data_IF_063955372331
#
_entry.id   IF_063955372331
#
_cell.length_a   1.000
_cell.length_b   1.000
_cell.length_c   1.000
_cell.angle_alpha   90.00
_cell.angle_beta   90.00
_cell.angle_gamma   90.00
#
_symmetry.space_group_name_H-M   'P 1'
#
loop_
_entity.id
_entity.type
_entity.pdbx_description
1 polymer ?
#
# COMPACT_ATOMS: atom_id res chain seq x y z
N UNK A 1 5.39 9.28 31.85
CA UNK A 1 6.07 8.78 33.01
C UNK A 1 4.65 8.91 33.96
N UNK A 2 4.56 7.79 34.28
CA UNK A 2 3.61 7.45 35.77
C UNK A 2 3.58 8.42 36.93
N UNK A 3 2.66 9.05 36.40
CA UNK A 3 2.80 10.42 37.61
C UNK A 3 2.22 9.74 38.74
N UNK A 4 1.98 8.70 39.28
CA UNK A 4 1.73 8.37 40.84
C UNK A 4 0.29 8.44 40.77
N UNK A 5 -0.63 8.73 40.06
CA UNK A 5 -1.85 9.44 40.00
C UNK A 5 -2.90 8.70 39.95
N UNK A 6 -3.84 7.68 40.49
CA UNK A 6 -4.95 7.42 40.35
C UNK A 6 -6.33 8.18 39.65
N UNK A 7 -6.50 8.13 38.51
CA UNK A 7 -7.84 9.04 38.04
C UNK A 7 -9.30 8.47 38.89
N UNK A 8 -9.96 8.76 39.15
CA UNK A 8 -11.00 8.55 39.91
C UNK A 8 -12.58 9.73 39.56
N UNK A 9 -12.56 9.38 38.43
CA UNK A 9 -13.38 10.32 36.97
C UNK A 9 -14.91 10.34 37.30
N UNK A 10 -15.20 10.11 38.70
CA UNK A 10 -16.68 9.99 39.49
C UNK A 10 -16.42 11.11 40.09
N UNK A 11 -15.16 11.92 40.73
CA UNK A 11 -15.04 12.81 41.78
C UNK A 11 -14.27 13.91 41.55
N UNK A 12 -13.09 13.67 40.59
CA UNK A 12 -12.07 14.82 40.46
C UNK A 12 -11.59 14.64 39.20
N UNK A 13 -11.43 15.72 38.37
CA UNK A 13 -10.83 16.27 37.71
C UNK A 13 -9.77 17.13 37.47
N UNK A 14 -8.19 16.64 37.27
CA UNK A 14 -7.26 17.62 36.96
C UNK A 14 -6.43 17.72 35.98
N UNK A 15 -6.02 18.99 35.41
CA UNK A 15 -5.21 19.51 34.65
C UNK A 15 -3.80 19.69 35.13
N UNK A 16 -2.63 19.15 34.73
CA UNK A 16 -1.28 18.96 34.91
C UNK A 16 -0.76 19.90 33.42
N UNK A 17 0.27 20.75 34.19
CA UNK A 17 1.28 21.25 33.16
C UNK A 17 2.92 20.21 33.26
N UNK A 18 3.59 19.58 32.39
CA UNK A 18 4.20 18.91 32.22
C UNK A 18 4.96 19.20 30.78
N UNK A 19 6.22 18.70 30.70
CA UNK A 19 6.53 18.34 29.67
C UNK A 19 6.53 17.11 29.12
N UNK A 20 6.30 17.00 27.79
CA UNK A 20 6.63 15.69 26.98
C UNK A 20 8.18 14.96 27.28
N UNK A 21 8.08 13.69 27.86
CA UNK A 21 9.06 12.88 27.72
C UNK A 21 10.26 13.30 27.09
N UNK A 22 9.88 12.92 25.84
CA UNK A 22 11.11 13.57 24.66
C UNK A 22 11.36 14.91 24.40
N UNK A 23 10.44 16.07 25.03
CA UNK A 23 10.83 16.85 25.19
C UNK A 23 11.57 17.70 26.25
N UNK A 24 11.51 16.77 27.65
CA UNK A 24 12.09 16.92 28.54
C UNK A 24 14.01 16.45 29.06
N UNK A 25 14.07 15.65 28.08
CA UNK A 25 15.40 14.91 27.62
C UNK A 25 16.33 16.06 27.36
N UNK A 26 15.78 17.42 26.47
CA UNK A 26 16.55 18.28 25.72
C UNK A 26 16.60 19.70 26.70
N UNK A 27 18.17 19.69 26.78
CA UNK A 27 18.37 20.90 27.34
C UNK A 27 18.19 22.20 26.04
N UNK A 28 17.12 22.39 25.64
CA UNK A 28 16.71 23.21 24.59
C UNK A 28 17.42 22.78 23.29
N UNK A 29 17.96 21.45 22.95
CA UNK A 29 18.41 20.95 21.75
C UNK A 29 17.87 19.46 21.15
N UNK A 30 17.37 20.12 19.73
CA UNK A 30 16.88 18.87 19.07
C UNK A 30 17.63 17.42 19.07
N UNK A 31 17.54 16.23 19.44
CA UNK A 31 18.54 14.86 19.10
C UNK A 31 18.75 15.17 17.89
N UNK A 32 19.77 15.10 17.97
CA UNK A 32 20.38 14.44 16.65
C UNK A 32 20.59 13.02 16.28
N UNK A 33 19.20 13.19 14.99
CA UNK A 33 18.33 12.09 14.73
C UNK A 33 19.31 11.38 13.35
N UNK A 34 20.68 11.60 13.21
CA UNK A 34 21.63 11.12 12.70
C UNK A 34 21.80 9.59 12.25
N UNK A 35 22.05 9.49 13.75
CA UNK A 35 21.47 8.13 14.34
C UNK A 35 20.70 7.13 14.39
N UNK A 36 20.26 6.08 13.54
CA UNK A 36 19.57 5.15 13.75
C UNK A 36 18.79 4.97 15.26
N UNK A 37 19.98 4.57 16.03
CA UNK A 37 19.47 4.14 17.76
C UNK A 37 19.10 5.83 18.19
N UNK A 38 19.16 7.06 18.29
CA UNK A 38 18.66 7.91 18.32
C UNK A 38 17.41 8.61 18.13
N UNK A 39 17.04 7.76 16.77
CA UNK A 39 16.01 8.03 15.78
C UNK A 39 14.97 7.31 16.57
N UNK A 40 15.11 5.76 16.53
CA UNK A 40 14.60 4.57 17.84
C UNK A 40 14.07 5.30 18.95
N UNK A 41 14.31 6.04 19.54
CA UNK A 41 14.65 6.55 21.23
C UNK A 41 12.80 7.78 20.75
N UNK A 42 13.12 8.33 19.98
CA UNK A 42 12.39 9.54 19.57
C UNK A 42 10.90 9.64 18.90
N UNK A 43 11.35 8.05 18.14
CA UNK A 43 9.87 7.71 16.94
C UNK A 43 9.35 6.51 16.94
N UNK A 44 8.29 6.51 17.76
CA UNK A 44 7.54 5.30 18.06
C UNK A 44 7.10 5.01 15.99
N UNK A 45 8.15 3.84 15.78
CA UNK A 45 7.59 3.39 14.29
C UNK A 45 6.81 2.13 14.72
N UNK A 46 5.92 2.08 14.32
CA UNK A 46 4.51 0.55 14.63
C UNK A 46 4.78 0.05 13.12
N UNK A 47 5.61 -1.09 13.14
CA UNK A 47 5.62 -1.91 11.75
C UNK A 47 4.35 -2.59 11.75
N UNK A 48 3.41 -2.63 10.27
CA UNK A 48 2.26 -3.56 9.97
C UNK A 48 2.46 -4.58 10.15
N UNK A 49 3.55 -5.44 10.86
CA UNK A 49 3.57 -6.47 11.30
C UNK A 49 3.81 -6.91 12.79
N UNK A 50 3.62 -5.87 13.34
CA UNK A 50 3.10 -5.45 15.04
C UNK A 50 2.35 -4.76 15.37
N UNK A 51 1.27 -4.69 14.68
CA UNK A 51 -0.11 -3.86 14.63
C UNK A 51 -0.91 -5.12 15.63
N UNK A 52 -0.79 -4.37 16.99
CA UNK A 52 -1.35 -5.20 18.19
C UNK A 52 -3.39 -4.97 18.71
N UNK A 53 -3.23 -3.46 18.49
CA UNK A 53 -4.54 -2.83 19.03
C UNK A 53 -6.02 -3.14 17.50
N UNK A 54 -6.80 -3.15 18.23
CA UNK A 54 -8.09 -3.67 17.66
C UNK A 54 -8.86 -2.86 17.93
N UNK A 55 -10.05 -2.45 17.51
CA UNK A 55 -11.03 -1.72 17.37
C UNK A 55 -11.27 -1.85 18.84
N UNK A 56 -11.73 -0.30 19.80
CA UNK A 56 -12.68 -0.10 21.03
C UNK A 56 -11.32 -0.27 22.07
N UNK A 57 -9.92 -0.56 21.61
CA UNK A 57 -8.28 -0.29 22.03
C UNK A 57 -8.45 0.88 21.70
N UNK A 58 -7.13 1.35 23.35
CA UNK A 58 -6.61 3.10 23.06
C UNK A 58 -4.99 2.78 23.27
N UNK A 59 -4.55 3.52 23.03
CA UNK A 59 -2.85 3.91 23.02
C UNK A 59 -2.66 5.20 23.72
N UNK A 60 -1.88 5.08 24.71
CA UNK A 60 -1.12 6.64 24.63
C UNK A 60 0.07 6.72 24.08
N UNK A 61 -0.33 8.10 23.10
CA UNK A 61 0.60 8.71 22.52
C UNK A 61 1.45 9.80 22.79
N UNK A 62 2.98 10.09 22.48
CA UNK A 62 3.71 11.68 22.96
C UNK A 62 2.91 12.28 22.28
N UNK A 63 3.11 13.73 22.62
CA UNK A 63 2.02 15.00 22.24
C UNK A 63 3.39 15.38 21.22
N UNK A 64 2.80 15.33 19.56
CA UNK A 64 3.51 16.08 18.52
C UNK A 64 1.99 16.80 17.25
N UNK A 65 2.95 18.00 16.89
CA UNK A 65 1.93 18.95 16.09
C UNK A 65 3.12 18.90 14.45
N UNK A 66 2.60 19.44 13.80
CA UNK A 66 2.97 20.36 12.89
C UNK A 66 3.53 21.64 12.98
N UNK A 67 5.26 22.03 13.78
CA UNK A 67 5.47 23.01 14.16
C UNK A 67 6.26 23.81 12.71
N UNK A 68 5.42 23.28 10.91
CA UNK A 68 5.78 24.41 9.83
C UNK A 68 4.88 24.06 9.30
N UNK A 69 4.40 25.08 8.15
CA UNK A 69 3.70 23.90 6.66
C UNK A 69 4.70 23.05 6.23
N UNK A 70 3.54 21.80 6.10
CA UNK A 70 3.96 20.62 5.42
C UNK A 70 3.59 20.63 4.24
N UNK A 71 4.23 20.17 3.09
CA UNK A 71 3.78 19.67 1.81
C UNK A 71 3.41 18.05 2.06
N UNK A 72 1.78 17.95 1.75
CA UNK A 72 1.08 16.85 1.97
C UNK A 72 1.70 15.44 1.78
N UNK A 73 2.62 15.24 0.93
CA UNK A 73 3.12 13.78 1.05
C UNK A 73 4.14 13.53 1.94
N UNK A 74 4.53 14.54 2.58
CA UNK A 74 5.31 14.20 3.83
C UNK A 74 4.68 14.31 4.86
N UNK A 75 3.64 14.28 5.18
CA UNK A 75 2.04 14.10 6.14
C UNK A 75 3.05 12.84 7.19
N UNK A 76 2.67 11.64 6.46
CA UNK A 76 2.65 10.80 7.56
C UNK A 76 3.92 10.73 8.26
N UNK A 77 5.16 11.25 7.54
CA UNK A 77 6.50 10.62 8.35
C UNK A 77 6.32 12.30 9.44
N UNK A 78 5.77 13.25 9.80
CA UNK A 78 5.93 14.42 10.23
C UNK A 78 4.95 14.33 11.50
N UNK A 79 3.73 13.51 11.62
CA UNK A 79 2.71 13.67 12.78
C UNK A 79 2.15 12.45 13.13
N UNK A 80 1.81 12.42 14.03
CA UNK A 80 1.01 10.98 14.73
C UNK A 80 -0.14 10.66 13.95
N UNK A 81 -0.26 9.03 13.89
CA UNK A 81 -1.05 9.10 12.43
C UNK A 81 -1.25 7.75 13.19
N UNK A 82 -2.69 7.12 12.67
CA UNK A 82 -3.42 5.31 12.57
C UNK A 82 -3.15 4.69 12.00
N UNK A 83 -2.24 3.74 11.22
CA UNK A 83 -2.46 2.88 10.72
C UNK A 83 -3.38 1.54 10.78
N UNK A 84 -4.64 1.70 9.97
CA UNK A 84 -5.08 0.90 9.53
C UNK A 84 -5.13 -0.10 8.96
N UNK A 85 -5.33 -1.42 9.04
CA UNK A 85 -5.25 -2.65 8.43
C UNK A 85 -6.40 -3.23 8.18
N UNK A 86 -6.51 -3.25 6.59
CA UNK A 86 -7.50 -4.14 6.59
C UNK A 86 -7.04 -5.35 5.38
N UNK A 87 -8.20 -5.88 5.44
CA UNK A 87 -8.54 -6.96 4.41
C UNK A 87 -8.99 -7.56 3.64
N UNK A 88 -9.63 -7.79 2.32
CA UNK A 88 -10.84 -8.30 1.58
C UNK A 88 -10.92 -9.66 1.79
N UNK A 89 -11.92 -9.76 2.19
CA UNK A 89 -12.45 -11.19 2.14
C UNK A 89 -13.50 -11.59 0.66
N UNK A 90 -13.34 -13.28 0.50
CA UNK A 90 -14.39 -13.43 0.06
C UNK A 90 -15.39 -13.95 0.29
N UNK A 91 -16.64 -14.43 -0.09
CA UNK A 91 -17.90 -15.21 0.58
C UNK A 91 -17.50 -16.35 1.72
N UNK A 92 -16.48 -16.93 1.21
CA UNK A 92 -16.05 -18.05 2.08
C UNK A 92 -14.86 -17.49 3.53
N UNK A 93 -15.08 -16.17 3.53
CA UNK A 93 -14.71 -15.10 4.84
C UNK A 93 -12.93 -15.50 4.49
N UNK A 94 -12.19 -15.86 3.35
CA UNK A 94 -10.95 -16.32 2.48
C UNK A 94 -10.34 -14.73 1.82
N UNK A 95 -8.95 -14.94 2.68
CA UNK A 95 -8.25 -13.47 1.73
C UNK A 95 -8.10 -13.52 0.33
N UNK A 96 -8.74 -12.99 -0.09
CA UNK A 96 -8.85 -12.18 -1.64
C UNK A 96 -8.39 -11.16 -2.46
N UNK A 97 -6.94 -12.05 -3.02
CA UNK A 97 -6.45 -11.01 -3.80
C UNK A 97 -6.74 -10.09 -5.00
N UNK A 98 -6.58 -8.74 -4.56
CA UNK A 98 -7.09 -7.71 -5.74
C UNK A 98 -5.93 -7.18 -6.36
N UNK A 99 -6.41 -6.62 -7.77
CA UNK A 99 -5.59 -5.68 -8.38
C UNK A 99 -6.83 -4.34 -8.89
N UNK A 100 -6.02 -3.30 -7.86
CA UNK A 100 -6.57 -1.86 -8.65
C UNK A 100 -6.05 -1.50 -10.14
N UNK A 101 -6.70 -0.96 -10.98
CA UNK A 101 -6.35 -0.73 -12.23
C UNK A 101 -7.09 0.73 -13.06
N UNK A 102 -6.87 1.28 -13.47
CA UNK A 102 -7.88 2.27 -13.96
C UNK A 102 -8.94 2.62 -12.87
N UNK A 103 -9.03 2.80 -11.56
CA UNK A 103 -9.98 3.28 -10.46
C UNK A 103 -10.76 1.77 -10.09
N UNK A 104 -10.77 0.86 -10.79
CA UNK A 104 -11.53 -0.35 -11.17
C UNK A 104 -10.81 -1.26 -10.39
N UNK A 105 -11.41 -2.29 -9.17
CA UNK A 105 -11.08 -3.39 -8.60
C UNK A 105 -10.94 -4.57 -9.35
N UNK A 106 -10.36 -5.74 -9.66
CA UNK A 106 -10.71 -6.49 -10.03
C UNK A 106 -10.03 -7.84 -9.04
N UNK A 107 -10.87 -9.14 -9.38
CA UNK A 107 -9.87 -10.04 -8.45
C UNK A 107 -9.01 -10.87 -9.89
N UNK A 108 -7.70 -11.45 -8.93
CA UNK A 108 -6.93 -11.40 -9.80
C UNK A 108 -6.90 -12.08 -10.85
N UNK A 109 -7.13 -13.00 -11.06
CA UNK A 109 -7.78 -13.74 -12.61
C UNK A 109 -8.20 -13.14 -13.57
N UNK A 110 -9.24 -12.44 -13.42
CA UNK A 110 -10.27 -11.49 -14.27
C UNK A 110 -9.18 -10.58 -14.47
N UNK A 111 -8.62 -9.78 -13.99
CA UNK A 111 -7.44 -8.38 -14.00
C UNK A 111 -6.22 -9.71 -15.47
N UNK A 112 -5.30 -10.42 -14.65
CA UNK A 112 -4.89 -11.39 -15.60
C UNK A 112 -5.37 -11.35 -17.28
N UNK A 113 -7.00 -12.38 -16.79
CA UNK A 113 -7.68 -12.11 -18.29
C UNK A 113 -7.49 -10.86 -19.23
N UNK A 114 -7.85 -10.10 -18.30
CA UNK A 114 -7.79 -8.92 -19.11
C UNK A 114 -7.06 -8.16 -19.88
N UNK A 115 -5.85 -8.58 -19.25
CA UNK A 115 -4.41 -8.00 -19.81
C UNK A 115 -4.15 -8.83 -21.41
N UNK A 116 -4.16 -10.15 -20.87
CA UNK A 116 -3.91 -11.10 -21.99
C UNK A 116 -5.16 -10.76 -23.16
N UNK A 117 -6.16 -10.97 -22.63
CA UNK A 117 -7.27 -10.38 -23.89
C UNK A 117 -6.88 -9.00 -24.61
N UNK A 118 -6.83 -8.03 -23.75
CA UNK A 118 -6.22 -6.83 -24.29
C UNK A 118 -4.91 -7.13 -25.28
N UNK A 119 -4.00 -7.95 -24.78
CA UNK A 119 -2.77 -7.74 -25.46
C UNK A 119 -3.14 -8.73 -27.05
N UNK A 120 -3.69 -9.69 -26.76
CA UNK A 120 -4.16 -10.66 -27.81
C UNK A 120 -4.66 -10.03 -29.05
N UNK A 121 -5.62 -8.65 -29.10
CA UNK A 121 -6.26 -7.61 -29.55
C UNK A 121 -5.42 -6.35 -29.98
N UNK A 122 -4.34 -6.41 -29.34
CA UNK A 122 -3.24 -5.64 -29.95
C UNK A 122 -2.42 -6.20 -31.07
N UNK A 123 -2.28 -7.50 -31.00
CA UNK A 123 -1.40 -8.25 -31.69
C UNK A 123 -0.11 -8.38 -31.32
N UNK A 124 0.29 -8.04 -29.54
CA UNK A 124 1.20 -8.17 -28.73
C UNK A 124 1.23 -9.47 -27.84
N UNK A 125 0.33 -10.16 -28.20
CA UNK A 125 0.48 -11.76 -27.55
C UNK A 125 0.04 -12.70 -28.77
N UNK A 126 1.13 -13.46 -29.20
CA UNK A 126 0.82 -14.35 -29.82
C UNK A 126 1.53 -16.01 -29.38
N UNK A 127 1.22 -16.28 -28.03
CA UNK A 127 1.56 -17.47 -27.58
C UNK A 127 0.70 -18.52 -27.28
N UNK A 128 0.89 -19.42 -27.25
CA UNK A 128 0.09 -20.99 -27.17
C UNK A 128 0.38 -21.93 -26.61
N UNK A 129 -0.54 -22.78 -26.18
CA UNK A 129 0.00 -24.22 -25.41
C UNK A 129 -0.90 -25.00 -25.93
N UNK A 130 0.44 -26.34 -26.16
CA UNK A 130 0.00 -27.63 -26.76
C UNK A 130 -1.10 -28.41 -25.74
N UNK A 131 -2.57 -28.38 -25.96
CA UNK A 131 -3.47 -28.68 -24.88
C UNK A 131 -3.10 -30.09 -24.73
N UNK A 132 -3.57 -30.38 -26.12
CA UNK A 132 -3.43 -32.43 -26.63
C UNK A 132 -2.54 -32.47 -27.52
N UNK A 133 -1.33 -33.81 -27.56
CA UNK A 133 -0.67 -34.31 -28.44
C UNK A 133 -0.95 -35.19 -29.23
N UNK A 134 -1.78 -35.63 -28.86
CA UNK A 134 -2.79 -36.60 -30.03
C UNK A 134 -3.19 -35.90 -31.00
N UNK A 135 -3.91 -35.27 -30.67
CA UNK A 135 -4.75 -34.18 -31.50
C UNK A 135 -3.60 -32.94 -32.47
N UNK A 136 -2.66 -32.45 -31.59
CA UNK A 136 -1.97 -31.74 -31.70
C UNK A 136 -2.87 -29.77 -31.97
N UNK A 137 -3.91 -30.34 -30.77
CA UNK A 137 -4.51 -29.06 -30.31
C UNK A 137 -3.79 -28.03 -29.58
N UNK A 138 -3.74 -26.75 -30.14
CA UNK A 138 -3.09 -25.40 -29.87
C UNK A 138 -4.05 -24.59 -29.14
N UNK A 139 -3.74 -24.32 -27.60
CA UNK A 139 -4.90 -23.45 -26.97
C UNK A 139 -3.62 -22.13 -26.69
N UNK A 140 -4.46 -20.66 -27.26
CA UNK A 140 -4.23 -19.34 -26.09
C UNK A 140 -3.89 -19.51 -24.94
N UNK A 141 -2.62 -18.82 -24.85
CA UNK A 141 -2.29 -19.12 -23.19
C UNK A 141 -2.92 -18.38 -22.61
N UNK A 142 -3.72 -18.59 -21.23
CA UNK A 142 -4.44 -18.08 -19.94
C UNK A 142 -3.90 -17.42 -19.03
N UNK A 143 -4.58 -17.14 -17.42
CA UNK A 143 -3.87 -16.57 -16.30
C UNK A 143 -3.22 -17.45 -15.90
N UNK A 144 -3.55 -19.01 -16.16
CA UNK A 144 -2.51 -20.16 -15.50
C UNK A 144 -1.23 -20.36 -16.41
N UNK A 145 -0.96 -19.33 -17.36
CA UNK A 145 0.27 -19.22 -17.98
C UNK A 145 1.63 -18.05 -17.51
N UNK A 146 0.38 -17.16 -17.06
CA UNK A 146 1.48 -16.16 -15.99
C UNK A 146 0.86 -15.64 -14.86
N UNK A 147 2.08 -14.68 -14.49
CA UNK A 147 1.94 -14.66 -12.88
C UNK A 147 2.23 -13.20 -12.64
N UNK A 148 1.84 -12.80 -11.60
CA UNK A 148 2.16 -11.33 -10.93
C UNK A 148 3.64 -10.99 -9.93
N UNK A 149 4.19 -9.91 -11.26
CA UNK A 149 5.36 -9.50 -10.35
C UNK A 149 5.21 -7.96 -9.89
N UNK A 150 5.83 -7.81 -9.33
CA UNK A 150 5.87 -6.96 -8.58
C UNK A 150 7.31 -5.73 -9.14
N UNK A 151 7.28 -4.29 -8.86
CA UNK A 151 8.65 -3.54 -9.58
C UNK A 151 9.03 -2.78 -8.08
N UNK A 152 9.70 -1.87 -8.06
CA UNK A 152 10.57 -1.08 -6.71
C UNK A 152 9.10 -0.41 -6.26
N UNK A 153 8.37 0.11 -6.37
CA UNK A 153 7.19 0.91 -6.53
C UNK A 153 5.55 -0.05 -5.65
N UNK A 154 6.18 -1.30 -6.04
CA UNK A 154 4.67 -2.09 -5.88
C UNK A 154 3.90 -2.30 -6.76
N UNK A 155 4.09 -1.62 -7.91
CA UNK A 155 2.90 -2.01 -9.42
C UNK A 155 3.21 -3.02 -9.30
N UNK A 156 2.35 -3.48 -9.40
CA UNK A 156 2.18 -5.26 -10.94
C UNK A 156 2.03 -5.32 -12.00
N UNK A 157 2.82 -6.19 -12.36
CA UNK A 157 2.85 -6.44 -14.26
C UNK A 157 2.95 -8.02 -14.20
N UNK A 158 2.64 -8.54 -15.28
CA UNK A 158 2.43 -9.85 -15.61
C UNK A 158 3.57 -10.25 -16.10
N UNK A 159 4.07 -11.05 -15.89
CA UNK A 159 5.24 -11.96 -16.61
C UNK A 159 4.53 -13.18 -16.86
N UNK A 160 5.91 -14.18 -17.82
CA UNK A 160 5.06 -15.81 -18.12
C UNK A 160 5.68 -16.53 -16.49
N UNK A 161 5.53 -17.55 -16.32
CA UNK A 161 5.68 -18.64 -15.49
C UNK A 161 6.76 -19.38 -16.24
N UNK A 162 7.49 -19.27 -15.51
CA UNK A 162 8.78 -19.99 -15.84
C UNK A 162 7.81 -21.93 -15.96
N UNK A 163 8.15 -22.52 -17.33
CA UNK A 163 7.90 -23.49 -17.79
C UNK A 163 8.43 -24.55 -17.17
N UNK A 164 7.66 -25.67 -16.74
CA UNK A 164 8.05 -27.57 -16.65
C UNK A 164 8.89 -27.56 -17.57
N UNK A 165 9.90 -28.54 -16.96
CA UNK A 165 11.10 -29.09 -17.79
C UNK A 165 10.30 -30.12 -18.89
N UNK A 166 10.48 -29.96 -20.36
CA UNK A 166 9.83 -30.05 -21.34
C UNK A 166 8.44 -30.00 -21.86
N UNK A 167 8.47 -28.84 -21.45
CA UNK A 167 7.15 -27.94 -22.20
C UNK A 167 7.41 -26.85 -22.49
N UNK A 168 6.92 -26.39 -23.45
CA UNK A 168 7.21 -25.51 -24.71
C UNK A 168 5.78 -24.59 -24.63
N UNK A 169 6.34 -22.91 -24.73
CA UNK A 169 5.05 -22.57 -25.55
C UNK A 169 5.26 -22.29 -26.86
N UNK A 170 4.15 -21.82 -28.05
CA UNK A 170 4.50 -21.71 -28.77
C UNK A 170 4.37 -20.68 -30.06
N UNK A 171 4.49 -20.45 -30.78
CA UNK A 171 3.89 -19.09 -32.06
C UNK A 171 3.35 -19.67 -33.34
N UNK A 172 2.16 -19.23 -33.64
CA UNK A 172 1.23 -18.87 -34.61
C UNK A 172 1.89 -18.61 -35.72
N UNK A 173 2.02 -18.93 -36.88
CA UNK A 173 2.87 -18.38 -38.43
C UNK A 173 1.66 -18.99 -39.31
N UNK A 174 0.38 -18.33 -39.98
CA UNK A 174 -0.47 -18.61 -40.73
C UNK A 174 -1.36 -19.95 -40.06
N UNK A 175 -1.09 -21.12 -40.64
CA UNK A 175 -1.97 -22.19 -40.12
C UNK A 175 -1.02 -23.01 -39.54
N UNK A 176 0.20 -23.04 -38.95
CA UNK A 176 1.28 -23.65 -38.54
C UNK A 176 1.56 -23.19 -37.11
N UNK A 177 2.13 -24.00 -36.05
CA UNK A 177 2.64 -23.96 -34.63
C UNK A 177 4.34 -24.34 -34.91
N UNK A 178 5.34 -23.37 -34.39
CA UNK A 178 6.50 -23.66 -33.79
C UNK A 178 6.91 -23.30 -32.44
N UNK A 179 7.61 -23.80 -31.65
CA UNK A 179 8.03 -23.53 -30.94
C UNK A 179 8.84 -22.12 -30.67
N UNK A 180 8.16 -21.33 -29.71
CA UNK A 180 8.63 -20.00 -29.29
C UNK A 180 9.96 -19.64 -28.84
N UNK A 181 10.59 -18.32 -29.73
CA UNK A 181 12.25 -18.93 -29.40
C UNK A 181 12.58 -17.74 -27.92
N UNK A 182 13.61 -17.71 -27.48
CA UNK A 182 13.91 -16.65 -26.36
C UNK A 182 13.60 -15.12 -27.01
N UNK A 183 13.94 -14.92 -27.73
CA UNK A 183 13.62 -13.50 -28.39
C UNK A 183 12.11 -13.26 -28.50
N UNK A 184 11.09 -14.29 -28.59
CA UNK A 184 9.98 -13.93 -28.87
C UNK A 184 9.27 -14.22 -27.59
N UNK A 185 9.93 -14.67 -26.74
CA UNK A 185 9.33 -15.16 -25.33
C UNK A 185 9.40 -13.83 -24.52
N UNK A 186 10.64 -13.12 -24.69
CA UNK A 186 10.99 -11.93 -24.07
C UNK A 186 10.36 -10.38 -24.97
N UNK A 187 10.13 -10.32 -25.94
CA UNK A 187 8.90 -9.79 -26.82
C UNK A 187 7.81 -9.24 -25.86
N UNK A 188 6.97 -10.54 -25.58
CA UNK A 188 5.75 -10.86 -24.84
C UNK A 188 6.00 -10.56 -23.79
N UNK A 189 6.88 -10.83 -22.91
CA UNK A 189 6.91 -10.38 -21.46
C UNK A 189 7.37 -8.80 -21.29
N UNK A 190 8.18 -8.54 -22.09
CA UNK A 190 8.58 -6.25 -22.51
C UNK A 190 6.81 -6.20 -22.83
N UNK A 191 5.72 -6.77 -23.51
CA UNK A 191 4.46 -6.21 -23.84
C UNK A 191 4.34 -6.51 -22.45
N UNK A 192 3.90 -7.41 -22.08
CA UNK A 192 3.15 -7.58 -20.29
C UNK A 192 3.34 -6.47 -19.53
N UNK A 193 5.10 -5.76 -19.41
CA UNK A 193 5.20 -4.86 -18.41
C UNK A 193 5.36 -3.64 -18.70
N UNK A 194 5.15 -3.43 -20.07
CA UNK A 194 5.00 -2.41 -20.85
C UNK A 194 3.36 -1.89 -20.67
N UNK A 195 2.57 -2.86 -20.52
CA UNK A 195 0.77 -2.64 -20.46
C UNK A 195 0.46 -1.85 -19.31
N UNK A 196 1.18 -1.82 -18.10
CA UNK A 196 1.49 -1.05 -16.72
C UNK A 196 2.14 0.02 -17.15
N UNK A 197 2.94 0.63 -17.72
CA UNK A 197 3.63 1.33 -18.27
C UNK A 197 3.16 3.10 -17.86
N UNK A 198 2.02 3.26 -18.57
CA UNK A 198 1.35 4.31 -18.38
C UNK A 198 -0.44 4.20 -17.21
N UNK A 199 -0.44 2.68 -16.95
CA UNK A 199 -1.74 2.79 -15.94
C UNK A 199 -0.75 1.95 -14.62
N UNK A 200 -1.24 2.37 -13.83
CA UNK A 200 -0.39 2.08 -12.68
C UNK A 200 -1.60 0.78 -12.04
N UNK A 201 -0.96 -0.18 -12.18
CA UNK A 201 -1.64 -1.44 -11.41
C UNK A 201 -1.29 -1.81 -10.20
N UNK A 202 -2.16 -1.44 -9.07
CA UNK A 202 -1.83 -1.90 -7.47
C UNK A 202 -2.38 -3.22 -7.10
N UNK A 203 -1.37 -4.21 -6.71
CA UNK A 203 -1.57 -5.43 -6.16
C UNK A 203 -1.54 -4.83 -4.71
N UNK A 204 -3.01 -6.06 -3.92
CA UNK A 204 -3.37 -6.03 -2.98
C UNK A 204 -3.25 -7.25 -2.65
N UNK A 205 -1.88 -7.63 -2.52
CA UNK A 205 -1.56 -9.41 -2.22
C UNK A 205 -2.43 -9.78 -0.97
N UNK A 206 -2.77 -11.43 -0.69
CA UNK A 206 -3.58 -11.22 -0.12
C UNK A 206 -5.12 -10.56 0.62
N UNK A 207 -5.13 -9.80 -0.12
CA UNK A 207 -6.27 -8.86 -0.21
C UNK A 207 -5.99 -7.24 1.48
N UNK A 208 -4.91 -7.32 1.56
CA UNK A 208 -4.26 -6.43 2.61
C UNK A 208 -4.38 -4.96 2.19
N UNK A 209 -4.66 -4.11 2.81
CA UNK A 209 -4.55 -2.86 2.17
C UNK A 209 -4.17 -2.10 3.83
N UNK A 210 -3.38 -1.03 3.77
CA UNK A 210 -3.12 -0.07 5.10
C UNK A 210 -3.66 1.20 4.47
N UNK A 211 -4.26 2.04 5.27
CA UNK A 211 -4.80 3.27 5.49
C UNK A 211 -3.85 4.30 6.62
N UNK A 212 -2.59 5.04 6.18
CA UNK A 212 -2.47 6.02 6.95
C UNK A 212 -3.24 6.97 7.16
N UNK A 213 -3.95 7.38 8.00
CA UNK A 213 -4.69 8.27 8.89
C UNK A 213 -3.90 9.44 9.92
N UNK A 214 -4.05 10.52 9.23
CA UNK A 214 -3.12 11.38 10.39
C UNK A 214 -4.23 11.92 11.25
N UNK A 215 -4.10 12.08 12.70
CA UNK A 215 -4.86 12.21 13.47
C UNK A 215 -4.77 14.20 13.09
N UNK A 216 -5.93 14.75 12.49
CA UNK A 216 -6.45 16.26 12.79
C UNK A 216 -6.80 16.78 14.28
N UNK A 217 -5.95 17.89 14.52
CA UNK A 217 -6.35 18.53 15.67
C UNK A 217 -7.02 19.40 15.26
N UNK A 218 -7.49 20.56 16.21
CA UNK A 218 -8.38 21.64 15.89
C UNK A 218 -7.88 23.11 15.48
N UNK A 219 -7.01 23.02 14.17
CA UNK A 219 -6.83 24.13 13.71
C UNK A 219 -7.74 24.12 12.50
N UNK A 220 -8.27 24.52 12.34
CA UNK A 220 -9.80 25.21 10.78
C UNK A 220 -8.80 25.87 10.35
N UNK A 221 -7.92 25.86 9.99
CA UNK A 221 -7.23 26.74 8.83
C UNK A 221 -7.23 26.05 7.44
N UNK A 222 -7.29 26.62 6.63
CA UNK A 222 -7.79 25.96 5.28
C UNK A 222 -6.33 25.60 4.89
N UNK A 223 -6.00 23.85 4.00
CA UNK A 223 -5.21 24.13 3.59
C UNK A 223 -4.94 24.79 1.61
N UNK A 224 -3.81 25.36 1.76
CA UNK A 224 -3.38 25.59 0.41
C UNK A 224 -2.73 24.99 -0.65
N UNK A 225 -2.36 25.48 -1.49
CA UNK A 225 -1.67 24.98 -2.83
C UNK A 225 -0.21 26.11 -2.86
N UNK A 226 0.63 25.48 -3.06
CA UNK A 226 2.24 25.80 -3.71
C UNK A 226 2.28 26.18 -5.25
N UNK A 227 3.32 27.03 -5.85
CA UNK A 227 3.53 27.24 -6.53
C UNK A 227 3.27 26.29 -7.86
N UNK A 228 3.73 24.74 -7.67
CA UNK A 228 3.96 23.52 -7.93
C UNK A 228 2.58 22.74 -7.98
N UNK A 229 1.43 23.02 -7.46
CA UNK A 229 0.49 23.20 -7.25
C UNK A 229 -0.11 21.66 -6.25
N UNK A 230 0.96 21.74 -5.20
CA UNK A 230 1.47 20.84 -3.98
C UNK A 230 0.51 21.05 -2.80
N UNK A 231 -0.37 20.82 -2.25
CA UNK A 231 -1.19 20.78 -1.41
C UNK A 231 -0.14 21.07 -0.09
N UNK A 232 -0.62 22.44 0.42
CA UNK A 232 0.04 22.06 2.08
C UNK A 232 -0.78 22.59 3.35
N UNK A 233 0.11 21.91 4.11
CA UNK A 233 -0.51 21.76 5.53
C UNK A 233 -0.06 23.02 6.35
N UNK A 234 -1.22 23.73 6.55
CA UNK A 234 -1.12 24.72 7.81
C UNK A 234 -0.38 24.00 9.29
N UNK A 235 0.46 24.88 9.63
CA UNK A 235 1.11 24.59 10.93
C UNK A 235 0.33 24.15 12.06
N UNK A 236 0.28 23.08 13.21
CA UNK A 236 -0.25 22.73 14.23
C UNK A 236 -1.95 22.03 13.69
N UNK A 237 -2.35 21.91 12.20
CA UNK A 237 -3.81 21.37 12.00
C UNK A 237 -3.60 19.69 12.02
N UNK A 238 -2.40 18.89 11.99
CA UNK A 238 -2.22 17.67 12.50
C UNK A 238 -1.39 17.46 13.45
N UNK A 239 -1.29 16.06 14.19
CA UNK A 239 -0.90 15.75 14.95
C UNK A 239 -1.62 15.80 16.42
N UNK A 240 -1.34 15.34 17.88
CA UNK A 240 -1.69 15.04 19.03
C UNK A 240 -1.18 16.01 20.25
N UNK A 241 -2.26 16.65 21.03
CA UNK A 241 -2.12 17.28 21.89
C UNK A 241 -2.44 16.58 23.96
N UNK A 242 -1.29 16.73 24.11
CA UNK A 242 -1.59 16.63 25.81
C UNK A 242 -2.83 16.66 26.17
N UNK A 243 -3.07 15.85 27.16
CA UNK A 243 -4.81 15.96 28.32
C UNK A 243 -5.48 15.88 26.77
N UNK A 244 -5.34 15.51 25.60
CA UNK A 244 -6.60 14.94 24.47
C UNK A 244 -6.96 13.18 24.69
N UNK A 245 -7.93 13.06 24.51
CA UNK A 245 -8.54 11.66 24.11
C UNK A 245 -8.82 11.93 22.27
N UNK A 246 -8.35 10.89 21.43
CA UNK A 246 -8.75 11.21 19.79
C UNK A 246 -9.81 10.22 19.74
N UNK A 247 -10.83 10.31 18.98
CA UNK A 247 -11.42 9.13 18.88
C UNK A 247 -12.05 8.74 17.33
N UNK A 248 -10.94 7.77 16.35
CA UNK A 248 -11.39 7.85 15.43
C UNK A 248 -12.45 6.43 14.79
N UNK A 249 -13.56 7.06 14.42
CA UNK A 249 -14.85 6.05 13.76
C UNK A 249 -14.06 5.76 12.26
N UNK A 250 -14.02 4.72 11.90
CA UNK A 250 -14.04 4.73 10.27
C UNK A 250 -15.45 3.98 9.84
N UNK A 251 -16.52 5.11 9.11
CA UNK A 251 -17.63 4.99 9.38
C UNK A 251 -17.92 4.16 7.36
N UNK A 252 -16.35 4.41 6.67
CA UNK A 252 -16.34 3.29 5.47
C UNK A 252 -15.34 3.08 5.10
N UNK A 253 -14.44 2.29 4.38
CA UNK A 253 -13.49 2.10 3.67
C UNK A 253 -13.87 2.34 2.01
N UNK A 254 -13.72 3.29 0.98
CA UNK A 254 -13.75 3.62 -0.17
C UNK A 254 -12.75 3.44 -0.99
N UNK A 255 -12.70 2.99 -2.15
CA UNK A 255 -11.68 2.84 -3.23
C UNK A 255 -10.65 4.21 -3.14
#
# INVERSE_FOLDING_TARGET
ADLGFVWNDAVWFRSYWGKSYNYGKQDGKYPDVSAEAAVAEYLNYINADKLTKQFGQSAYCAENSNTSEIVSEYLHSAVTSILLKAQILDENEQPLEMIRYNGTLYKRNDYLNYVLNTLQKGNKLNLYCLEDEATGKYVQIDHNCVELANDRDGKVYLKLKPLAAGTSLYRKSGETYAPATDTELGEVEKNMKDFNAYNEAIGYKDGLMYYNIPIEHLNNAATTTDAENKRVIPVAKYGIVRNHHYVVTVNSLTK
#
